data_IF_881499419332
#
_entry.id   IF_881499419332
#
_cell.length_a   1.000
_cell.length_b   1.000
_cell.length_c   1.000
_cell.angle_alpha   90.00
_cell.angle_beta   90.00
_cell.angle_gamma   90.00
#
_symmetry.space_group_name_H-M   'P 1'
#
loop_
_entity.id
_entity.type
_entity.pdbx_description
1 polymer ?
#
# COMPACT_ATOMS: atom_id res chain seq x y z
N UNK A 1 60.88 -7.85 -36.88
CA UNK A 1 62.45 -7.65 -36.89
C UNK A 1 62.72 -8.52 -35.17
N UNK A 2 63.70 -9.73 -35.62
CA UNK A 2 64.30 -10.16 -34.67
C UNK A 2 64.04 -10.21 -32.89
N UNK A 3 64.02 -11.73 -32.36
CA UNK A 3 65.07 -12.55 -32.11
C UNK A 3 65.46 -12.22 -30.84
N UNK A 4 65.60 -12.59 -30.02
CA UNK A 4 66.50 -13.99 -29.54
C UNK A 4 66.21 -14.10 -27.43
N UNK A 5 65.29 -15.44 -27.34
CA UNK A 5 66.11 -16.56 -26.98
C UNK A 5 67.16 -16.33 -25.77
N UNK A 6 67.03 -17.10 -24.96
CA UNK A 6 67.82 -18.41 -24.21
C UNK A 6 67.67 -18.93 -22.81
N UNK A 7 67.29 -20.45 -22.66
CA UNK A 7 67.70 -21.11 -21.49
C UNK A 7 68.78 -21.45 -20.76
N UNK A 8 68.23 -21.07 -19.32
CA UNK A 8 69.70 -21.94 -18.90
C UNK A 8 69.07 -22.85 -17.69
N UNK A 9 69.16 -24.39 -17.91
CA UNK A 9 69.49 -25.27 -16.71
C UNK A 9 70.53 -25.05 -15.51
N UNK A 10 69.56 -25.40 -14.40
CA UNK A 10 70.75 -26.10 -13.68
C UNK A 10 70.08 -26.78 -12.41
N UNK A 11 70.92 -27.85 -12.29
CA UNK A 11 69.89 -29.19 -11.36
C UNK A 11 70.41 -28.58 -9.86
N UNK A 12 69.02 -29.30 -8.68
CA UNK A 12 69.79 -30.42 -8.20
C UNK A 12 69.76 -30.50 -6.68
N UNK A 13 69.53 -30.15 -5.60
CA UNK A 13 70.00 -30.83 -4.45
C UNK A 13 69.14 -31.24 -3.41
N UNK A 14 68.74 -32.36 -3.19
CA UNK A 14 67.93 -32.98 -2.39
C UNK A 14 68.64 -32.89 -0.88
N UNK A 15 67.77 -32.44 0.50
CA UNK A 15 68.12 -32.44 1.68
C UNK A 15 66.66 -33.07 2.03
N UNK A 16 66.57 -34.24 2.61
CA UNK A 16 65.70 -34.84 3.80
C UNK A 16 65.40 -33.82 4.74
N UNK A 17 64.62 -33.17 5.03
CA UNK A 17 64.40 -32.85 6.87
C UNK A 17 62.74 -33.47 6.86
N UNK A 18 63.29 -34.50 8.22
CA UNK A 18 61.63 -35.17 8.84
C UNK A 18 61.53 -34.05 9.66
N UNK A 19 60.63 -33.10 9.79
CA UNK A 19 60.09 -32.63 10.83
C UNK A 19 58.20 -32.73 11.04
N UNK A 20 58.36 -33.69 12.41
CA UNK A 20 56.97 -34.26 12.41
C UNK A 20 56.55 -32.59 12.96
N UNK A 21 55.41 -32.76 11.93
CA UNK A 21 54.03 -31.69 12.13
C UNK A 21 53.47 -32.12 13.27
N UNK A 22 53.23 -31.63 14.28
CA UNK A 22 52.80 -31.36 15.28
C UNK A 22 51.03 -30.90 14.71
N UNK A 23 50.08 -31.35 15.09
CA UNK A 23 48.33 -31.66 14.73
C UNK A 23 48.07 -30.29 15.58
N UNK A 24 48.27 -28.90 14.61
CA UNK A 24 47.39 -27.77 15.45
C UNK A 24 46.07 -28.10 14.65
N UNK A 25 44.95 -28.33 15.18
CA UNK A 25 43.39 -28.26 15.19
C UNK A 25 42.95 -27.12 14.16
N UNK A 26 42.66 -26.90 12.71
CA UNK A 26 42.56 -26.38 11.96
C UNK A 26 41.38 -25.46 12.17
N UNK A 27 41.11 -24.79 13.43
CA UNK A 27 39.80 -24.31 13.48
C UNK A 27 39.14 -23.41 12.19
N UNK A 28 39.99 -23.47 11.05
CA UNK A 28 39.08 -22.89 9.98
C UNK A 28 38.26 -23.66 9.15
N UNK A 29 38.07 -25.53 9.43
CA UNK A 29 37.21 -25.72 8.33
C UNK A 29 36.24 -25.95 9.03
N UNK A 30 35.86 -25.72 10.25
CA UNK A 30 34.55 -26.17 10.65
C UNK A 30 33.31 -24.76 9.87
N UNK A 31 33.66 -23.70 9.58
CA UNK A 31 32.92 -22.89 9.15
C UNK A 31 33.37 -22.16 7.69
N UNK A 32 33.44 -23.63 7.02
CA UNK A 32 33.35 -23.51 5.12
C UNK A 32 32.30 -23.69 4.65
N UNK A 33 31.91 -24.63 5.31
CA UNK A 33 30.32 -25.39 4.57
C UNK A 33 28.75 -25.09 5.10
N UNK A 34 28.77 -23.90 6.60
CA UNK A 34 27.78 -23.68 6.88
C UNK A 34 26.84 -22.70 5.56
N UNK A 35 25.44 -23.01 5.75
CA UNK A 35 24.42 -22.37 4.57
C UNK A 35 24.50 -21.50 5.32
N UNK A 36 24.11 -20.26 4.28
CA UNK A 36 23.81 -18.85 5.10
C UNK A 36 22.44 -18.60 5.23
N UNK A 37 21.68 -18.28 5.96
CA UNK A 37 20.57 -17.77 6.22
C UNK A 37 20.35 -16.20 6.90
N UNK A 38 19.64 -15.75 5.43
CA UNK A 38 19.19 -14.36 5.73
C UNK A 38 18.07 -13.57 6.58
N UNK A 39 18.54 -13.12 7.19
CA UNK A 39 16.97 -12.76 7.96
C UNK A 39 16.91 -11.09 7.92
N UNK A 40 15.80 -10.36 7.46
CA UNK A 40 15.75 -9.27 7.38
C UNK A 40 14.92 -8.89 7.99
N UNK A 41 15.39 -7.96 9.19
CA UNK A 41 14.79 -7.20 10.28
C UNK A 41 14.20 -5.96 9.98
N UNK A 42 13.06 -5.73 9.90
CA UNK A 42 12.83 -4.02 9.63
C UNK A 42 12.55 -3.75 10.70
N UNK A 43 12.99 -1.95 10.62
CA UNK A 43 13.73 -1.34 11.79
C UNK A 43 11.93 -0.75 12.09
N UNK A 44 12.28 -1.09 13.93
CA UNK A 44 11.42 -0.77 14.42
C UNK A 44 12.02 0.34 15.57
N UNK A 45 10.62 1.49 15.40
CA UNK A 45 11.01 2.48 16.21
C UNK A 45 11.51 2.72 17.77
N UNK A 46 11.46 1.67 17.84
CA UNK A 46 11.72 1.59 19.73
C UNK A 46 13.24 0.71 19.60
N UNK A 47 13.93 1.21 20.34
CA UNK A 47 15.47 0.85 20.35
C UNK A 47 15.49 -0.50 21.30
N UNK A 48 14.54 -0.03 22.02
CA UNK A 48 14.66 -1.38 22.77
C UNK A 48 14.11 -2.72 22.10
N UNK A 49 13.29 -2.84 21.36
CA UNK A 49 13.06 -4.06 20.11
C UNK A 49 14.39 -4.80 19.95
N UNK A 50 15.14 -3.89 19.74
CA UNK A 50 16.26 -4.73 19.18
C UNK A 50 17.26 -5.92 20.09
N UNK A 51 16.66 -4.82 21.50
CA UNK A 51 17.86 -5.47 22.54
C UNK A 51 16.28 -6.49 23.16
N UNK A 52 15.28 -6.41 23.07
CA UNK A 52 14.27 -7.19 24.32
C UNK A 52 14.07 -8.55 23.22
N UNK A 53 13.87 -8.02 21.47
CA UNK A 53 13.45 -8.94 20.46
C UNK A 53 14.13 -9.66 19.67
N UNK A 54 14.80 -8.97 18.92
CA UNK A 54 15.64 -9.07 17.71
C UNK A 54 17.05 -10.36 18.23
N UNK A 55 17.55 -9.47 19.30
CA UNK A 55 18.89 -9.59 19.34
C UNK A 55 18.62 -11.54 19.78
N UNK A 56 17.74 -11.56 21.09
CA UNK A 56 17.24 -12.41 21.36
C UNK A 56 17.12 -14.01 21.02
N UNK A 57 16.16 -13.39 20.16
CA UNK A 57 15.89 -14.43 18.53
C UNK A 57 17.32 -14.67 17.97
N UNK A 58 17.89 -14.30 17.26
CA UNK A 58 19.02 -14.32 16.34
C UNK A 58 19.96 -15.54 17.31
N UNK A 59 20.18 -14.82 18.47
CA UNK A 59 21.29 -15.42 19.31
C UNK A 59 20.59 -17.12 19.49
N UNK A 60 18.89 -17.49 20.31
CA UNK A 60 18.64 -18.53 20.12
C UNK A 60 18.83 -19.28 18.71
N UNK A 61 18.20 -18.86 17.68
CA UNK A 61 18.39 -19.37 16.42
C UNK A 61 19.81 -19.89 16.17
N UNK A 62 21.00 -18.97 16.43
CA UNK A 62 22.27 -19.35 15.74
C UNK A 62 22.72 -20.49 17.06
N UNK A 63 22.23 -20.46 18.49
CA UNK A 63 22.82 -21.59 19.22
C UNK A 63 21.78 -23.21 18.96
N UNK A 64 20.28 -22.77 18.31
CA UNK A 64 19.42 -24.11 17.90
C UNK A 64 19.80 -24.64 16.87
N UNK A 65 20.71 -23.88 15.94
CA UNK A 65 20.60 -24.22 14.49
C UNK A 65 22.18 -24.09 14.09
N UNK A 66 22.97 -24.82 14.49
CA UNK A 66 24.19 -24.19 14.76
C UNK A 66 24.73 -24.30 12.68
N UNK A 67 24.42 -25.60 12.16
CA UNK A 67 24.82 -25.26 11.48
C UNK A 67 24.18 -24.85 10.23
N UNK A 68 23.57 -23.91 10.24
CA UNK A 68 23.42 -21.86 9.81
C UNK A 68 24.67 -20.98 9.80
N UNK A 69 24.89 -20.36 9.33
CA UNK A 69 25.28 -19.11 9.46
C UNK A 69 24.13 -17.47 9.53
N UNK A 70 23.47 -17.43 10.64
CA UNK A 70 22.35 -16.45 10.45
C UNK A 70 22.93 -14.89 10.30
N UNK A 71 22.90 -14.35 9.42
CA UNK A 71 23.37 -12.91 8.78
C UNK A 71 21.60 -11.97 8.66
N UNK A 72 21.90 -11.02 9.40
CA UNK A 72 20.87 -10.08 9.73
C UNK A 72 20.93 -8.72 8.78
N UNK A 73 20.12 -8.49 8.34
CA UNK A 73 20.25 -6.80 7.35
C UNK A 73 18.94 -6.20 7.50
N UNK A 74 19.04 -5.45 8.41
CA UNK A 74 18.40 -4.26 8.65
C UNK A 74 17.65 -3.71 7.16
N UNK A 75 16.40 -3.50 7.46
CA UNK A 75 15.34 -3.00 6.11
C UNK A 75 14.70 -2.02 6.72
N UNK A 76 15.01 -0.80 5.96
CA UNK A 76 14.82 0.91 6.36
C UNK A 76 13.30 0.80 6.08
N UNK A 77 12.31 1.29 6.74
CA UNK A 77 10.81 0.82 7.33
C UNK A 77 10.18 1.67 5.37
N UNK A 78 10.87 2.25 4.83
CA UNK A 78 10.15 3.05 3.66
C UNK A 78 10.67 1.78 2.46
N UNK A 79 11.56 0.67 2.96
CA UNK A 79 12.03 0.11 1.64
C UNK A 79 10.85 -1.51 1.92
N UNK A 80 10.44 -1.27 3.43
CA UNK A 80 9.44 -2.52 3.62
C UNK A 80 7.73 -2.66 2.65
N UNK A 81 7.94 -1.83 2.10
CA UNK A 81 6.97 -1.94 0.79
C UNK A 81 7.76 -2.19 -0.45
N UNK A 82 8.88 -2.93 -0.48
CA UNK A 82 9.62 -3.42 -1.91
C UNK A 82 9.66 -4.84 -2.50
N UNK A 83 9.21 -5.13 -3.20
CA UNK A 83 9.15 -6.66 -3.38
C UNK A 83 10.75 -7.01 -3.83
N UNK A 84 11.10 -6.32 -4.57
CA UNK A 84 13.03 -7.00 -4.17
C UNK A 84 13.79 -6.52 -3.22
N UNK A 85 13.50 -5.80 -2.11
CA UNK A 85 14.32 -5.99 -1.11
C UNK A 85 13.74 -7.45 0.41
N UNK A 86 12.70 -7.49 0.27
CA UNK A 86 11.80 -8.44 0.75
C UNK A 86 12.51 -9.95 0.40
N UNK A 87 12.52 -9.95 -0.76
CA UNK A 87 12.98 -11.23 -1.52
C UNK A 87 14.22 -11.62 -1.49
N UNK A 88 15.20 -10.53 -0.99
CA UNK A 88 16.91 -10.65 -0.66
C UNK A 88 16.86 -11.34 1.01
N UNK A 89 15.82 -11.91 1.41
CA UNK A 89 15.68 -12.24 2.44
C UNK A 89 15.09 -13.24 2.28
N UNK A 90 15.75 -14.56 3.44
CA UNK A 90 15.38 -15.82 3.50
C UNK A 90 14.30 -16.18 4.70
N UNK A 91 14.31 -14.91 5.53
CA UNK A 91 13.43 -14.80 6.29
C UNK A 91 13.00 -13.47 6.73
N UNK A 92 12.25 -13.14 7.42
CA UNK A 92 11.93 -11.76 7.50
C UNK A 92 10.96 -11.16 8.72
N UNK A 93 11.25 -10.36 10.06
CA UNK A 93 10.28 -9.89 11.18
C UNK A 93 9.96 -8.44 10.12
N UNK A 94 8.46 -8.86 9.85
CA UNK A 94 8.05 -7.42 9.96
C UNK A 94 6.93 -7.35 10.42
N UNK A 95 5.46 -6.52 10.25
CA UNK A 95 4.39 -5.94 10.63
C UNK A 95 3.61 -7.02 9.94
N UNK A 96 2.50 -7.20 11.23
CA UNK A 96 1.71 -8.44 10.85
C UNK A 96 0.72 -8.07 9.55
N UNK A 97 0.59 -6.55 8.74
CA UNK A 97 -0.40 -6.10 8.17
C UNK A 97 0.65 -6.42 6.50
N UNK A 98 2.13 -6.35 6.56
CA UNK A 98 3.47 -6.13 5.42
C UNK A 98 2.59 -7.58 4.03
N UNK A 99 2.56 -8.50 4.74
CA UNK A 99 2.07 -9.61 3.80
C UNK A 99 1.37 -9.72 2.79
N UNK A 100 0.05 -8.47 3.10
CA UNK A 100 -1.23 -8.42 2.76
C UNK A 100 -0.80 -6.90 2.01
N UNK A 101 0.03 -6.25 2.61
CA UNK A 101 0.17 -4.72 1.94
C UNK A 101 1.27 -5.15 0.78
N UNK A 102 1.89 -6.47 0.79
CA UNK A 102 2.84 -6.73 -0.83
C UNK A 102 2.53 -8.30 -0.98
N UNK A 103 1.43 -8.38 -1.30
CA UNK A 103 1.27 -9.90 -1.50
C UNK A 103 2.13 -10.83 -2.79
N UNK A 104 2.80 -10.18 -3.35
CA UNK A 104 3.64 -9.81 -4.57
C UNK A 104 5.21 -10.73 -4.37
N UNK A 105 5.63 -10.33 -3.01
CA UNK A 105 6.36 -10.76 -1.54
C UNK A 105 6.28 -12.30 -1.62
N UNK A 106 5.39 -13.22 -1.34
CA UNK A 106 4.80 -14.33 -1.50
C UNK A 106 5.08 -14.62 -0.41
N UNK A 107 5.28 -13.88 0.83
CA UNK A 107 5.65 -14.01 2.14
C UNK A 107 4.89 -15.02 2.95
N UNK A 108 5.12 -15.99 3.54
CA UNK A 108 4.40 -17.20 4.10
C UNK A 108 4.84 -16.71 5.74
N UNK A 109 3.65 -16.52 6.47
CA UNK A 109 3.36 -16.27 7.62
C UNK A 109 3.94 -17.36 8.95
N UNK A 110 4.92 -17.78 9.61
CA UNK A 110 5.45 -18.50 10.15
C UNK A 110 4.83 -18.76 11.86
N UNK A 111 5.45 -17.30 12.58
CA UNK A 111 5.13 -17.52 14.00
C UNK A 111 4.41 -15.84 14.21
N UNK A 112 3.56 -15.57 14.97
CA UNK A 112 3.34 -14.10 15.36
C UNK A 112 3.92 -14.04 16.90
N UNK A 113 4.74 -12.44 17.00
CA UNK A 113 4.77 -11.99 18.11
C UNK A 113 4.06 -12.34 19.38
N UNK A 114 4.27 -12.69 20.74
CA UNK A 114 3.52 -12.56 21.55
C UNK A 114 4.40 -11.33 22.70
N UNK A 115 3.43 -10.58 23.44
CA UNK A 115 3.92 -9.59 24.56
C UNK A 115 3.32 -10.43 25.96
N UNK A 116 3.90 -10.90 26.60
CA UNK A 116 3.41 -11.06 28.07
C UNK A 116 2.76 -12.40 27.68
N UNK A 117 2.79 -13.50 28.61
CA UNK A 117 2.59 -15.01 28.93
C UNK A 117 1.00 -15.27 28.60
N UNK A 118 0.67 -14.28 28.52
CA UNK A 118 -1.37 -14.61 29.02
C UNK A 118 -1.91 -13.91 28.00
N UNK A 119 -1.41 -13.10 27.23
CA UNK A 119 -2.10 -12.32 26.12
C UNK A 119 -2.47 -13.27 24.95
N UNK A 120 -3.57 -12.76 24.12
CA UNK A 120 -3.91 -13.00 22.93
C UNK A 120 -3.07 -12.87 22.24
N UNK A 121 -2.16 -13.34 21.40
CA UNK A 121 -1.58 -13.17 20.12
C UNK A 121 -1.52 -12.24 18.72
N UNK A 122 -3.03 -12.88 18.68
CA UNK A 122 -4.27 -12.12 17.64
C UNK A 122 -4.30 -10.66 18.10
N UNK A 123 -4.39 -10.12 19.31
CA UNK A 123 -4.63 -8.69 20.21
C UNK A 123 -3.65 -8.46 20.98
N UNK A 124 -2.58 -8.10 20.30
CA UNK A 124 -0.94 -7.49 20.91
C UNK A 124 -0.73 -6.14 20.96
N UNK A 125 -1.44 -5.46 19.85
CA UNK A 125 -0.65 -4.25 19.30
C UNK A 125 -1.98 -3.22 18.97
N UNK A 126 -1.95 -1.89 19.36
CA UNK A 126 -3.20 -0.79 19.12
C UNK A 126 -2.42 0.48 19.07
N UNK A 127 -3.41 1.42 19.35
CA UNK A 127 -2.94 2.90 19.01
C UNK A 127 -3.67 3.97 20.31
N UNK A 128 -2.93 4.85 20.90
CA UNK A 128 -3.68 5.88 21.93
C UNK A 128 -3.90 7.34 21.23
N UNK A 129 -4.93 7.45 21.16
CA UNK A 129 -5.10 9.01 20.95
C UNK A 129 -4.75 9.73 22.60
N UNK A 130 -3.55 10.77 22.85
CA UNK A 130 -3.36 11.61 23.60
C UNK A 130 -3.87 13.07 22.94
N UNK A 131 -3.91 13.83 24.55
CA UNK A 131 -3.79 15.21 24.28
C UNK A 131 -3.35 15.72 25.57
N UNK A 132 -2.96 16.98 25.61
CA UNK A 132 -2.76 17.75 26.85
C UNK A 132 -3.89 17.80 27.55
N UNK A 133 -3.79 17.58 28.94
CA UNK A 133 -4.69 17.13 30.03
C UNK A 133 -5.56 18.13 30.65
N UNK A 134 -5.77 19.57 29.89
CA UNK A 134 -6.37 20.93 30.02
C UNK A 134 -6.69 20.67 28.69
N UNK A 135 -6.73 19.90 27.80
CA UNK A 135 -7.25 20.11 26.41
C UNK A 135 -8.37 19.98 26.40
N UNK A 136 -9.28 20.59 25.39
CA UNK A 136 -10.87 20.83 25.34
C UNK A 136 -11.45 19.55 24.79
N UNK A 137 -10.45 19.07 23.80
CA UNK A 137 -10.46 17.42 23.08
C UNK A 137 -11.20 16.37 24.07
N UNK A 138 -12.69 16.31 24.23
CA UNK A 138 -13.05 15.14 24.63
C UNK A 138 -13.06 13.59 24.47
N UNK A 139 -13.48 13.57 23.10
CA UNK A 139 -14.36 12.56 22.11
C UNK A 139 -13.25 12.43 20.94
N UNK A 140 -13.29 11.53 20.04
CA UNK A 140 -13.00 11.55 19.10
C UNK A 140 -13.58 12.24 17.17
N UNK A 141 -14.77 12.80 17.91
CA UNK A 141 -15.43 13.74 17.02
C UNK A 141 -14.88 15.14 17.79
N UNK A 142 -14.56 15.47 18.33
CA UNK A 142 -13.51 16.69 18.74
C UNK A 142 -12.01 17.01 18.07
N UNK A 143 -11.86 15.52 17.73
CA UNK A 143 -10.91 15.72 17.22
C UNK A 143 -10.63 16.53 15.73
N UNK A 144 -11.56 16.26 15.24
CA UNK A 144 -12.18 17.44 13.35
C UNK A 144 -11.48 18.45 13.39
N UNK A 145 -10.71 18.50 12.52
CA UNK A 145 -9.85 19.87 11.95
C UNK A 145 -9.00 20.49 12.96
N UNK A 146 -8.19 19.40 13.81
CA UNK A 146 -7.43 19.31 14.95
C UNK A 146 -5.90 18.93 14.03
N UNK A 147 -4.98 19.87 14.75
CA UNK A 147 -3.78 19.21 14.22
C UNK A 147 -3.19 18.01 14.92
N UNK A 148 -2.80 17.18 14.22
CA UNK A 148 -2.40 15.71 15.19
C UNK A 148 -0.58 15.61 14.49
N UNK A 149 0.13 15.01 15.74
CA UNK A 149 1.50 14.28 15.29
C UNK A 149 1.10 12.71 15.10
N UNK A 150 2.21 11.92 14.18
CA UNK A 150 1.89 10.78 14.34
C UNK A 150 3.40 10.33 13.64
N UNK A 151 3.50 9.05 14.06
CA UNK A 151 4.82 8.89 13.66
C UNK A 151 4.93 8.87 11.93
N UNK A 152 4.68 7.73 11.31
CA UNK A 152 4.60 8.32 9.80
C UNK A 152 3.20 7.26 9.03
N UNK A 153 3.22 7.89 7.83
CA UNK A 153 2.04 7.39 6.90
C UNK A 153 1.38 5.91 6.66
N UNK A 154 2.72 4.87 6.87
CA UNK A 154 2.84 4.01 6.33
C UNK A 154 2.95 2.94 7.58
N UNK A 155 2.54 3.42 8.82
CA UNK A 155 3.09 2.39 10.08
C UNK A 155 1.71 2.15 10.37
N UNK A 156 2.23 0.69 10.97
CA UNK A 156 0.61 -0.46 11.30
C UNK A 156 -0.16 0.28 12.63
N UNK A 157 0.82 0.61 13.67
CA UNK A 157 0.22 0.93 14.80
C UNK A 157 0.30 2.53 14.88
N UNK A 158 0.90 3.37 14.61
CA UNK A 158 1.37 4.92 14.50
C UNK A 158 0.53 5.51 13.36
N UNK A 159 -0.21 5.27 12.63
CA UNK A 159 -1.04 5.55 11.58
C UNK A 159 -2.13 4.34 11.14
N UNK A 160 -2.12 3.21 10.28
CA UNK A 160 -3.36 2.54 10.25
C UNK A 160 -4.05 2.49 11.27
N UNK A 161 -3.83 1.14 12.38
CA UNK A 161 -4.76 1.05 13.26
C UNK A 161 -5.52 2.21 13.53
N UNK A 162 -4.75 3.70 14.32
CA UNK A 162 -5.78 4.87 14.41
C UNK A 162 -6.68 5.34 13.26
N UNK A 163 -6.22 5.19 11.76
CA UNK A 163 -6.92 5.86 10.85
C UNK A 163 -8.09 4.48 10.82
N UNK A 164 -7.84 3.32 11.33
CA UNK A 164 -8.87 2.51 11.30
C UNK A 164 -10.08 2.58 12.32
N UNK A 165 -9.90 2.81 13.42
CA UNK A 165 -10.27 3.20 14.56
C UNK A 165 -11.35 4.66 13.77
N UNK A 166 -10.94 6.03 13.56
CA UNK A 166 -11.81 6.76 12.74
C UNK A 166 -12.52 6.44 11.93
N UNK A 167 -11.81 5.82 10.65
CA UNK A 167 -12.67 5.09 9.58
C UNK A 167 -14.21 4.33 10.19
N UNK A 168 -13.95 3.76 11.76
CA UNK A 168 -14.89 2.88 12.16
C UNK A 168 -16.32 3.80 12.78
N UNK A 169 -15.75 4.88 13.32
CA UNK A 169 -17.14 6.09 13.94
C UNK A 169 -17.34 6.57 12.61
N UNK A 170 -17.40 6.31 11.24
CA UNK A 170 -18.12 7.02 10.24
C UNK A 170 -17.05 8.61 9.87
N UNK A 171 -16.04 8.85 9.97
CA UNK A 171 -14.89 9.81 9.98
C UNK A 171 -14.09 9.34 8.59
N UNK A 172 -13.75 10.41 7.85
CA UNK A 172 -12.75 10.22 6.54
C UNK A 172 -11.93 10.08 7.44
N UNK A 173 -10.55 9.51 7.01
CA UNK A 173 -9.29 9.65 7.69
C UNK A 173 -8.66 11.00 6.87
N UNK A 174 -8.26 11.02 5.92
CA UNK A 174 -7.84 11.89 4.63
C UNK A 174 -8.38 13.15 4.71
N UNK A 175 -9.33 13.71 5.94
CA UNK A 175 -9.87 14.94 6.00
C UNK A 175 -10.52 15.23 7.52
N UNK A 176 -10.19 14.23 8.57
CA UNK A 176 -10.62 14.54 9.32
C UNK A 176 -9.78 15.41 10.32
N UNK A 177 -8.14 15.62 10.15
CA UNK A 177 -7.05 16.85 10.71
C UNK A 177 -6.90 17.58 9.77
N UNK A 178 -7.04 18.61 10.42
CA UNK A 178 -6.29 19.63 9.41
C UNK A 178 -5.37 19.65 9.06
N UNK A 179 -4.02 19.11 9.66
CA UNK A 179 -2.86 18.86 9.58
C UNK A 179 -2.34 17.93 10.15
N UNK A 180 -1.38 17.52 9.34
CA UNK A 180 -0.42 16.26 9.97
C UNK A 180 0.66 16.39 9.95
N UNK A 181 1.49 16.39 11.12
CA UNK A 181 2.80 16.39 11.10
C UNK A 181 3.31 14.81 11.47
N UNK A 182 4.37 14.72 10.76
CA UNK A 182 4.96 13.12 10.96
C UNK A 182 6.44 13.09 11.58
N UNK A 183 6.92 12.87 12.65
CA UNK A 183 7.96 12.40 13.33
C UNK A 183 9.06 11.37 12.83
N UNK A 184 8.49 10.55 11.77
CA UNK A 184 9.20 10.02 10.88
C UNK A 184 10.01 8.90 12.11
N UNK A 185 9.11 8.40 13.08
CA UNK A 185 8.96 7.35 13.69
C UNK A 185 9.42 7.37 15.15
N UNK A 186 9.58 8.37 15.84
CA UNK A 186 9.92 9.24 17.23
C UNK A 186 8.90 9.27 17.74
N UNK A 187 8.52 8.38 18.83
CA UNK A 187 7.09 8.71 19.53
C UNK A 187 7.46 9.66 20.56
N UNK A 188 8.59 9.90 21.25
CA UNK A 188 9.12 10.87 22.13
C UNK A 188 8.77 12.66 21.44
N UNK A 189 9.20 12.36 20.45
CA UNK A 189 8.77 13.28 19.75
C UNK A 189 7.18 14.41 19.29
N UNK A 190 6.30 12.85 19.01
CA UNK A 190 5.30 12.90 19.12
C UNK A 190 4.55 13.81 20.24
N UNK A 191 5.15 13.08 21.56
CA UNK A 191 5.04 13.86 22.67
C UNK A 191 5.37 14.95 23.38
N UNK A 192 6.68 15.06 22.67
CA UNK A 192 7.22 16.26 22.84
C UNK A 192 6.20 17.57 21.83
N UNK A 193 6.12 17.16 20.92
CA UNK A 193 4.42 18.42 20.08
C UNK A 193 3.88 18.47 20.89
N UNK A 194 2.86 17.37 21.38
CA UNK A 194 1.86 17.66 21.99
C UNK A 194 1.99 18.28 23.35
N UNK A 195 2.76 17.60 23.89
CA UNK A 195 3.66 19.17 25.40
C UNK A 195 3.40 20.24 25.28
N UNK A 196 4.32 20.40 24.40
CA UNK A 196 4.97 21.64 23.71
C UNK A 196 3.96 22.63 23.16
N UNK A 197 2.13 22.34 23.00
CA UNK A 197 1.06 22.87 21.99
C UNK A 197 1.64 22.81 20.86
N UNK A 198 2.80 22.28 20.01
CA UNK A 198 2.71 22.42 18.48
C UNK A 198 1.82 21.89 17.70
N UNK A 199 1.39 20.52 18.02
CA UNK A 199 -0.33 20.00 17.81
C UNK A 199 -0.94 19.60 18.60
N UNK A 200 -2.82 19.64 18.25
CA UNK A 200 -3.43 19.44 19.36
C UNK A 200 -3.80 17.78 20.02
N UNK A 201 -2.99 17.22 19.18
CA UNK A 201 -3.61 15.80 18.91
C UNK A 201 -1.88 14.72 19.10
N UNK A 202 -1.41 13.99 19.69
CA UNK A 202 -0.70 12.71 19.44
C UNK A 202 -1.57 11.18 19.31
N UNK A 203 -0.83 10.67 18.23
CA UNK A 203 -0.85 9.31 18.04
C UNK A 203 0.60 8.62 18.30
N UNK A 204 -0.06 7.34 19.36
CA UNK A 204 1.11 6.58 19.95
C UNK A 204 0.83 5.44 19.91
N UNK A 205 1.70 4.19 19.81
CA UNK A 205 1.69 2.84 19.70
C UNK A 205 1.29 2.57 21.23
N UNK A 206 0.56 1.74 21.59
CA UNK A 206 0.52 0.81 22.93
C UNK A 206 1.82 0.85 23.56
N UNK A 207 1.45 1.66 25.00
CA UNK A 207 2.43 1.26 25.72
C UNK A 207 3.74 2.57 25.79
N UNK A 208 3.91 3.35 24.81
CA UNK A 208 4.65 4.37 24.53
C UNK A 208 4.12 4.93 25.20
N UNK A 209 3.32 5.44 25.87
CA UNK A 209 3.25 6.62 27.16
C UNK A 209 3.60 6.34 28.31
N UNK A 210 2.80 5.23 28.57
CA UNK A 210 2.99 4.61 30.04
C UNK A 210 4.87 4.50 30.01
N UNK A 211 5.44 4.11 28.71
CA UNK A 211 6.97 3.70 29.06
C UNK A 211 7.45 5.36 29.16
N UNK A 212 7.26 6.34 28.12
CA UNK A 212 7.61 7.67 28.39
C UNK A 212 7.31 8.06 29.87
N UNK A 213 6.35 7.91 30.49
CA UNK A 213 5.91 8.47 32.04
C UNK A 213 7.34 7.39 32.70
N UNK A 214 7.28 6.54 32.81
CA UNK A 214 8.65 5.58 33.14
C UNK A 214 10.01 6.44 33.30
N UNK A 215 10.17 6.28 32.45
CA UNK A 215 11.90 7.12 31.85
C UNK A 215 11.67 8.30 32.06
N UNK A 216 10.68 9.21 32.48
CA UNK A 216 10.33 10.61 33.04
C UNK A 216 10.36 11.57 31.63
N UNK A 217 10.54 10.84 30.32
CA UNK A 217 10.34 11.89 29.62
C UNK A 217 9.15 12.92 29.40
N UNK A 218 7.90 12.29 30.15
CA UNK A 218 6.68 13.09 30.14
C UNK A 218 6.11 13.19 31.63
N UNK A 219 5.63 13.46 32.20
CA UNK A 219 4.90 13.38 33.63
C UNK A 219 3.74 12.67 33.64
N UNK A 220 3.35 12.13 34.60
CA UNK A 220 2.05 11.37 34.70
C UNK A 220 0.67 12.17 34.30
N UNK A 221 1.05 13.67 34.53
CA UNK A 221 -0.10 14.54 34.90
C UNK A 221 -0.48 15.12 33.19
N UNK A 222 0.60 15.19 32.41
CA UNK A 222 0.61 15.56 31.04
C UNK A 222 -0.10 15.41 30.28
N UNK A 223 -0.50 14.36 29.73
CA UNK A 223 -1.04 13.83 28.61
C UNK A 223 -2.71 13.21 29.40
N UNK A 224 -3.45 13.31 28.45
CA UNK A 224 -4.96 12.58 29.19
C UNK A 224 -5.01 11.69 27.70
N UNK A 225 -5.70 10.67 27.33
CA UNK A 225 -6.03 9.69 26.45
C UNK A 225 -7.44 9.82 26.24
N UNK A 226 -7.86 9.72 24.73
CA UNK A 226 -8.85 10.37 24.20
C UNK A 226 -9.31 8.78 23.64
N UNK A 227 -10.51 8.18 24.12
CA UNK A 227 -11.41 7.22 24.02
C UNK A 227 -10.62 5.82 24.08
N UNK A 228 -10.39 5.93 24.96
CA UNK A 228 -9.62 4.90 25.77
C UNK A 228 -10.38 3.76 25.91
N UNK A 229 -9.91 2.34 26.19
CA UNK A 229 -11.17 1.34 25.79
C UNK A 229 -11.11 0.68 27.34
N UNK A 230 -12.02 -0.24 27.71
CA UNK A 230 -11.92 -0.85 28.91
C UNK A 230 -10.63 -1.27 29.20
N UNK A 231 -10.57 -2.43 27.77
CA UNK A 231 -10.07 -3.50 27.76
C UNK A 231 -8.21 -2.47 27.35
N UNK A 232 -7.45 -3.43 27.90
CA UNK A 232 -5.96 -3.14 28.07
C UNK A 232 -5.61 -3.75 26.92
N UNK A 233 -4.15 -3.39 27.05
CA UNK A 233 -3.26 -4.25 25.56
C UNK A 233 -2.33 -4.91 26.36
N UNK A 234 -1.65 -5.53 26.46
CA UNK A 234 -0.51 -6.80 26.97
C UNK A 234 0.17 -5.66 27.20
N UNK A 235 1.00 -6.27 29.10
CA UNK A 235 1.38 -5.07 29.55
C UNK A 235 0.66 -4.28 30.84
N UNK A 236 -0.73 -3.88 30.55
CA UNK A 236 -1.64 -3.47 31.48
C UNK A 236 -1.86 -1.78 30.58
N UNK A 237 -1.41 -1.58 29.43
CA UNK A 237 -0.83 -0.84 28.84
C UNK A 237 -2.59 -0.29 28.36
N UNK A 238 -2.77 1.02 28.13
CA UNK A 238 -4.13 1.72 27.88
C UNK A 238 -4.20 1.57 26.39
N UNK A 239 -5.17 1.28 25.56
CA UNK A 239 -5.52 1.95 24.13
C UNK A 239 -6.57 2.28 24.04
N UNK A 240 -6.73 3.26 22.61
CA UNK A 240 -7.53 3.96 22.18
C UNK A 240 -8.96 2.84 20.97
N UNK A 241 -8.08 1.96 20.57
CA UNK A 241 -8.03 1.19 19.30
C UNK A 241 -8.51 -0.24 19.59
N UNK A 242 -8.98 -0.74 18.66
CA UNK A 242 -9.03 -2.22 18.76
C UNK A 242 -7.51 -3.00 18.61
N UNK A 243 -7.34 -4.24 19.27
CA UNK A 243 -6.20 -4.56 19.06
C UNK A 243 -6.11 -5.53 17.83
N UNK A 244 -4.66 -5.46 17.60
CA UNK A 244 -4.21 -6.13 16.70
C UNK A 244 -2.85 -7.46 16.52
N UNK A 245 -2.48 -8.21 15.34
CA UNK A 245 -1.64 -9.19 15.51
C UNK A 245 -0.48 -8.22 15.42
N UNK A 246 0.83 -8.51 16.52
CA UNK A 246 2.09 -7.49 16.28
C UNK A 246 2.81 -7.92 15.79
N UNK A 247 4.08 -7.83 15.24
CA UNK A 247 5.20 -8.36 14.21
C UNK A 247 5.10 -9.73 13.96
N UNK A 248 5.45 -10.03 12.74
CA UNK A 248 5.58 -11.65 12.37
C UNK A 248 6.58 -12.50 12.16
N UNK A 249 6.57 -13.63 11.96
CA UNK A 249 7.83 -14.21 11.67
C UNK A 249 7.49 -14.43 10.27
N UNK A 250 8.10 -14.20 8.96
CA UNK A 250 7.71 -14.95 7.72
C UNK A 250 9.17 -16.05 7.16
N UNK A 251 8.35 -16.71 6.20
CA UNK A 251 9.85 -16.83 5.13
C UNK A 251 9.54 -16.81 3.58
N UNK A 252 10.74 -16.35 2.80
CA UNK A 252 10.21 -15.88 1.29
C UNK A 252 9.99 -17.46 0.73
N UNK A 253 9.39 -17.34 -0.16
CA UNK A 253 8.90 -18.24 -1.25
C UNK A 253 9.96 -18.85 -1.81
N UNK A 254 11.13 -18.56 -1.72
CA UNK A 254 12.48 -19.07 -2.12
C UNK A 254 13.00 -19.78 -1.55
N UNK A 255 12.99 -19.83 0.01
CA UNK A 255 13.03 -20.73 0.85
C UNK A 255 13.16 -22.06 0.57
N UNK A 256 14.07 -23.06 0.62
CA UNK A 256 14.01 -24.81 0.92
C UNK A 256 13.09 -25.19 2.14
N UNK A 257 12.55 -26.06 1.38
CA UNK A 257 11.01 -26.45 2.66
C UNK A 257 11.91 -26.74 3.89
N UNK A 258 12.66 -27.71 3.45
CA UNK A 258 13.21 -28.34 4.88
C UNK A 258 14.18 -27.22 5.66
N UNK A 259 14.83 -25.88 5.41
CA UNK A 259 15.68 -24.43 6.18
C UNK A 259 14.24 -24.49 6.91
N UNK A 260 13.15 -24.03 5.80
CA UNK A 260 11.41 -23.32 6.53
C UNK A 260 10.97 -23.99 8.00
N UNK A 261 11.37 -25.65 7.66
CA UNK A 261 10.77 -26.52 8.65
C UNK A 261 11.75 -26.21 9.83
N UNK A 262 13.35 -26.52 9.39
CA UNK A 262 14.23 -26.30 10.77
C UNK A 262 14.12 -25.02 11.94
N UNK A 263 14.29 -24.05 10.93
CA UNK A 263 13.79 -22.77 11.60
C UNK A 263 12.29 -22.27 12.23
N UNK A 264 11.31 -23.19 11.48
CA UNK A 264 10.13 -23.10 12.56
C UNK A 264 9.97 -23.87 13.68
N UNK A 265 10.44 -24.74 13.92
CA UNK A 265 10.64 -25.89 14.81
C UNK A 265 12.08 -24.87 15.91
N UNK A 266 12.40 -24.66 15.68
CA UNK A 266 13.65 -23.99 16.47
C UNK A 266 12.64 -22.96 17.11
N UNK A 267 12.28 -21.92 16.36
CA UNK A 267 11.20 -20.96 16.60
C UNK A 267 10.33 -20.97 17.46
N UNK A 268 9.56 -21.96 17.08
CA UNK A 268 8.23 -22.18 17.99
C UNK A 268 8.45 -22.90 19.56
N UNK A 269 9.52 -23.83 19.50
CA UNK A 269 10.19 -24.35 20.43
C UNK A 269 10.78 -23.45 22.03
N UNK A 270 11.30 -22.26 21.29
CA UNK A 270 12.25 -21.23 22.30
C UNK A 270 10.47 -20.74 22.91
N UNK A 271 10.83 -20.91 24.65
CA UNK A 271 10.63 -20.09 25.57
C UNK A 271 10.56 -19.12 25.63
N UNK A 272 9.69 -18.21 26.27
CA UNK A 272 9.32 -16.60 26.07
C UNK A 272 10.65 -16.11 26.65
N UNK A 273 11.25 -15.19 26.23
CA UNK A 273 12.32 -14.82 26.96
C UNK A 273 12.54 -13.30 27.94
N UNK A 274 13.79 -13.29 28.55
CA UNK A 274 13.69 -12.26 29.99
C UNK A 274 12.69 -10.70 29.74
N UNK A 275 12.59 -11.13 28.74
CA UNK A 275 11.65 -9.67 28.81
C UNK A 275 10.16 -9.89 28.10
N UNK A 276 9.62 -11.27 28.65
CA UNK A 276 8.38 -12.18 28.28
C UNK A 276 8.25 -11.89 26.82
N UNK A 277 8.65 -12.11 25.77
CA UNK A 277 8.14 -12.09 24.73
C UNK A 277 8.56 -13.44 24.11
N UNK A 278 7.48 -14.15 23.09
CA UNK A 278 7.92 -15.42 22.60
C UNK A 278 6.92 -15.14 21.06
N UNK A 279 7.21 -16.46 20.21
CA UNK A 279 6.89 -16.80 19.13
C UNK A 279 5.52 -17.71 19.06
N UNK A 280 4.21 -17.70 18.18
CA UNK A 280 3.25 -18.28 18.45
C UNK A 280 2.87 -18.40 17.33
N UNK A 281 2.38 -19.61 16.90
CA UNK A 281 1.36 -19.44 15.32
C UNK A 281 0.08 -18.79 15.63
N UNK A 282 -0.51 -17.88 14.98
CA UNK A 282 -1.77 -16.85 14.58
C UNK A 282 -1.80 -17.37 13.24
N UNK A 283 -3.62 -17.62 13.44
CA UNK A 283 -4.27 -17.78 12.03
C UNK A 283 -5.18 -16.60 12.16
N UNK A 284 -5.40 -16.30 13.14
CA UNK A 284 -6.62 -15.10 13.10
C UNK A 284 -5.82 -13.65 12.78
N UNK A 285 -6.33 -13.35 11.11
CA UNK A 285 -5.71 -12.21 10.74
C UNK A 285 -6.75 -11.54 9.99
N UNK A 286 -8.21 -12.03 10.00
CA UNK A 286 -9.38 -11.25 9.83
C UNK A 286 -8.87 -9.84 10.31
N UNK A 287 -8.78 -9.91 11.43
CA UNK A 287 -8.72 -8.11 11.54
C UNK A 287 -8.32 -7.14 10.93
N UNK A 288 -7.33 -7.83 10.63
CA UNK A 288 -5.95 -6.87 9.52
C UNK A 288 -6.43 -6.47 8.59
N UNK A 289 -6.93 -7.75 7.74
CA UNK A 289 -7.48 -7.49 6.59
C UNK A 289 -8.86 -6.63 6.59
N UNK A 290 -9.93 -6.87 7.54
CA UNK A 290 -10.73 -5.75 7.93
C UNK A 290 -10.44 -4.44 7.73
N UNK A 291 -9.41 -4.60 8.20
CA UNK A 291 -8.67 -2.59 8.55
C UNK A 291 -8.21 -2.25 7.50
N UNK A 292 -7.56 -3.50 7.01
CA UNK A 292 -7.00 -2.63 5.22
C UNK A 292 -8.47 -2.62 4.35
N UNK A 293 -9.52 -3.30 4.23
CA UNK A 293 -10.57 -3.04 3.62
C UNK A 293 -11.53 -1.74 4.09
N UNK A 294 -11.14 -1.60 5.32
CA UNK A 294 -11.76 -0.33 5.55
C UNK A 294 -10.75 1.04 5.12
N UNK A 295 -9.28 0.82 5.34
CA UNK A 295 -8.45 1.91 5.02
C UNK A 295 -8.64 2.12 3.05
N UNK A 296 -9.27 0.80 2.37
CA UNK A 296 -8.92 0.82 1.38
C UNK A 296 -7.44 0.86 0.50
N UNK A 297 -6.69 0.01 1.31
CA UNK A 297 -5.29 0.31 1.09
C UNK A 297 -4.71 -1.24 0.32
N UNK A 298 -3.54 -0.95 -0.20
CA UNK A 298 -2.80 -2.40 -0.40
C UNK A 298 -3.66 -3.11 -1.53
N UNK A 299 -3.98 -4.50 -1.42
CA UNK A 299 -4.94 -5.35 -2.31
C UNK A 299 -6.11 -4.27 -2.20
N UNK A 300 -6.91 -3.52 -1.89
CA UNK A 300 -7.89 -2.97 -1.51
C UNK A 300 -7.88 -1.49 -2.45
N UNK A 301 -6.80 -1.31 -2.61
CA UNK A 301 -6.89 0.25 -2.87
C UNK A 301 -8.02 0.89 -4.34
N UNK A 302 -8.71 -0.63 -4.88
CA UNK A 302 -9.61 -0.33 -5.75
C UNK A 302 -10.55 -0.32 -5.29
N UNK A 303 -10.84 -0.55 -3.96
CA UNK A 303 -12.25 -0.29 -3.29
C UNK A 303 -12.20 2.34 -3.36
N UNK A 304 -11.04 2.47 -3.50
CA UNK A 304 -10.91 3.94 -3.61
C UNK A 304 -11.35 4.28 -4.49
N UNK A 305 -11.81 3.91 -5.64
CA UNK A 305 -12.65 4.17 -7.42
C UNK A 305 -13.66 4.64 -6.79
N UNK A 306 -14.07 5.58 -7.13
CA UNK A 306 -15.49 6.61 -6.42
C UNK A 306 -16.53 5.92 -7.56
N UNK A 307 -17.62 5.23 -6.13
CA UNK A 307 -18.59 4.79 -6.09
C UNK A 307 -19.47 5.35 -7.64
N UNK A 308 -20.05 4.71 -8.61
CA UNK A 308 -20.92 5.48 -9.44
C UNK A 308 -21.98 6.50 -8.63
N UNK A 309 -22.33 6.32 -8.07
CA UNK A 309 -22.67 7.65 -6.64
C UNK A 309 -22.05 8.66 -6.49
N UNK A 310 -20.68 8.31 -6.35
CA UNK A 310 -20.11 9.39 -5.66
C UNK A 310 -19.83 10.60 -7.33
N UNK A 311 -19.78 9.88 -8.44
CA UNK A 311 -19.45 10.24 -9.62
C UNK A 311 -20.56 11.45 -9.94
N UNK A 312 -21.59 10.85 -9.70
CA UNK A 312 -23.13 11.42 -9.88
C UNK A 312 -23.25 12.71 -9.12
N UNK A 313 -23.14 12.20 -7.88
CA UNK A 313 -23.31 13.64 -6.93
C UNK A 313 -22.02 14.38 -7.03
N UNK A 314 -20.80 14.43 -7.23
CA UNK A 314 -19.73 15.49 -8.03
C UNK A 314 -19.79 16.00 -9.42
N UNK A 315 -20.81 15.24 -9.80
CA UNK A 315 -21.11 15.93 -11.42
C UNK A 315 -22.89 16.52 -11.29
N UNK A 316 -23.53 16.79 -10.26
CA UNK A 316 -24.46 16.58 -9.82
C UNK A 316 -25.29 17.72 -10.67
N UNK A 317 -24.72 18.75 -10.52
CA UNK A 317 -24.62 20.69 -11.59
C UNK A 317 -24.72 20.02 -13.08
N UNK A 318 -23.65 19.32 -13.50
CA UNK A 318 -23.22 19.18 -14.85
C UNK A 318 -24.19 18.54 -15.68
N UNK A 319 -24.37 17.35 -15.24
CA UNK A 319 -25.83 16.68 -15.34
C UNK A 319 -27.05 17.08 -15.14
N UNK A 320 -27.17 18.30 -14.53
CA UNK A 320 -28.29 18.65 -14.60
C UNK A 320 -28.66 19.51 -15.74
N UNK A 321 -27.24 20.17 -16.12
CA UNK A 321 -27.70 20.82 -17.23
C UNK A 321 -27.17 20.58 -18.42
N UNK A 322 -26.74 19.43 -18.61
CA UNK A 322 -27.02 18.30 -19.46
C UNK A 322 -27.97 17.60 -20.03
N UNK A 323 -28.65 17.67 -18.85
CA UNK A 323 -30.32 17.43 -19.05
C UNK A 323 -31.20 18.50 -19.64
N UNK A 324 -30.99 19.38 -19.11
CA UNK A 324 -31.47 20.65 -19.60
C UNK A 324 -31.49 21.19 -20.40
N UNK A 325 -30.08 20.93 -21.17
CA UNK A 325 -29.61 21.06 -22.95
C UNK A 325 -30.20 19.81 -23.56
N UNK A 326 -30.43 18.92 -23.09
CA UNK A 326 -30.76 17.79 -24.27
C UNK A 326 -32.15 17.99 -24.29
N UNK A 327 -33.31 18.16 -22.71
CA UNK A 327 -34.67 18.45 -23.05
C UNK A 327 -34.89 19.69 -23.39
N UNK A 328 -33.99 20.60 -23.54
CA UNK A 328 -34.19 22.09 -24.42
C UNK A 328 -33.87 21.79 -26.24
N UNK A 329 -33.14 20.88 -26.42
CA UNK A 329 -32.77 20.72 -27.95
C UNK A 329 -34.18 19.51 -28.58
N UNK A 330 -34.44 18.29 -27.22
CA UNK A 330 -35.53 17.88 -27.93
C UNK A 330 -37.17 18.77 -27.89
N UNK A 331 -37.53 19.45 -27.21
CA UNK A 331 -38.16 20.67 -27.14
C UNK A 331 -38.30 21.14 -28.57
N UNK A 332 -37.17 21.86 -28.62
CA UNK A 332 -37.12 22.62 -30.12
C UNK A 332 -37.48 21.59 -31.39
N UNK A 333 -36.48 20.44 -31.25
CA UNK A 333 -36.63 19.57 -32.58
C UNK A 333 -38.33 19.04 -32.53
N UNK A 334 -39.02 19.02 -31.35
CA UNK A 334 -40.30 18.85 -31.66
C UNK A 334 -41.33 20.23 -31.82
N UNK A 335 -40.92 21.23 -31.44
CA UNK A 335 -41.37 22.51 -32.21
C UNK A 335 -41.04 22.76 -33.89
N UNK A 336 -39.72 22.48 -33.85
CA UNK A 336 -39.72 22.49 -35.41
C UNK A 336 -40.56 21.82 -36.36
N UNK A 337 -40.86 20.29 -35.86
CA UNK A 337 -41.30 19.37 -36.26
C UNK A 337 -42.34 19.61 -36.01
N UNK A 338 -43.33 20.16 -35.29
CA UNK A 338 -45.41 20.22 -35.42
C UNK A 338 -45.02 22.20 -36.34
N UNK A 339 -44.23 22.59 -36.21
CA UNK A 339 -44.17 23.95 -36.93
C UNK A 339 -43.93 23.51 -39.06
N UNK A 340 -43.12 22.55 -39.00
CA UNK A 340 -43.34 21.75 -40.20
C UNK A 340 -44.24 20.94 -40.59
N UNK A 341 -44.65 20.20 -39.84
CA UNK A 341 -45.96 19.85 -40.03
C UNK A 341 -46.98 20.89 -40.39
N UNK A 342 -47.29 21.77 -39.88
CA UNK A 342 -48.29 22.59 -40.19
C UNK A 342 -47.91 23.30 -41.74
N UNK A 343 -46.97 23.49 -41.84
CA UNK A 343 -46.57 24.60 -43.11
C UNK A 343 -46.68 23.30 -44.44
N UNK A 344 -46.24 22.04 -43.84
CA UNK A 344 -46.75 21.04 -45.12
C UNK A 344 -48.44 20.69 -45.05
N UNK A 345 -48.91 20.32 -43.89
CA UNK A 345 -50.53 21.02 -44.15
C UNK A 345 -50.89 21.62 -44.98
N UNK A 346 -50.64 23.18 -45.09
CA UNK A 346 -50.96 24.27 -45.25
C UNK A 346 -50.45 24.36 -46.98
N UNK A 347 -49.77 23.76 -47.16
CA UNK A 347 -49.14 23.98 -48.56
C UNK A 347 -49.96 22.37 -49.08
N UNK A 348 -50.39 21.74 -48.84
CA UNK A 348 -50.79 20.35 -49.10
C UNK A 348 -52.62 20.25 -49.57
N UNK A 349 -52.72 21.52 -49.79
CA UNK A 349 -54.70 21.85 -50.02
C UNK A 349 -54.47 21.74 -51.33
N UNK A 350 -53.46 22.62 -52.44
CA UNK A 350 -53.85 22.58 -53.25
C UNK A 350 -52.38 21.56 -54.62
N UNK A 351 -52.57 21.10 -55.15
CA UNK A 351 -52.23 20.33 -56.73
C UNK A 351 -50.95 19.26 -56.22
N UNK A 352 -51.29 18.20 -56.75
CA UNK A 352 -50.30 16.80 -56.93
C UNK A 352 -49.39 16.12 -55.74
N UNK A 353 -50.87 15.48 -54.96
CA UNK A 353 -50.31 14.12 -54.33
C UNK A 353 -49.56 13.32 -54.70
N UNK A 354 -49.17 13.10 -56.26
CA UNK A 354 -48.48 12.28 -56.67
C UNK A 354 -47.34 11.86 -56.81
N UNK A 355 -46.72 13.11 -57.06
CA UNK A 355 -45.22 13.43 -57.43
C UNK A 355 -44.32 13.84 -55.92
N UNK A 356 -45.35 14.43 -55.04
CA UNK A 356 -44.57 14.39 -53.38
C UNK A 356 -45.18 13.29 -52.85
N UNK A 357 -45.30 12.50 -52.94
CA UNK A 357 -45.75 11.13 -52.12
C UNK A 357 -44.13 10.27 -52.46
N UNK A 358 -43.51 10.19 -54.07
CA UNK A 358 -42.47 9.67 -54.10
C UNK A 358 -41.12 10.10 -53.64
N UNK A 359 -41.69 11.68 -53.78
CA UNK A 359 -40.28 12.42 -53.15
C UNK A 359 -40.24 12.41 -51.81
N UNK A 360 -41.03 12.24 -50.65
CA UNK A 360 -41.69 12.21 -49.41
C UNK A 360 -40.67 11.34 -49.44
N UNK A 361 -41.13 9.63 -49.38
CA UNK A 361 -40.52 8.01 -49.31
C UNK A 361 -39.07 8.23 -49.83
N UNK A 362 -38.75 9.60 -51.01
CA UNK A 362 -36.92 9.24 -50.79
C UNK A 362 -36.33 9.82 -49.76
N UNK A 363 -36.62 11.18 -49.35
CA UNK A 363 -36.40 11.72 -48.21
C UNK A 363 -36.55 11.00 -46.79
N UNK A 364 -37.28 10.37 -46.53
CA UNK A 364 -37.56 9.42 -45.50
C UNK A 364 -36.31 8.22 -45.22
N UNK A 365 -36.17 7.49 -46.63
CA UNK A 365 -35.01 6.51 -46.59
C UNK A 365 -33.71 6.97 -46.36
N UNK A 366 -33.15 8.30 -47.12
CA UNK A 366 -32.04 8.88 -46.85
C UNK A 366 -32.17 9.29 -45.43
N UNK A 367 -32.75 9.90 -44.73
CA UNK A 367 -32.87 10.52 -43.17
C UNK A 367 -32.67 8.84 -42.50
N UNK A 368 -33.65 7.97 -42.89
CA UNK A 368 -33.09 6.75 -41.95
C UNK A 368 -31.81 6.23 -41.86
N UNK A 369 -31.20 6.08 -43.60
CA UNK A 369 -29.92 5.67 -43.26
C UNK A 369 -28.94 6.82 -42.76
N UNK A 370 -29.36 8.20 -42.30
CA UNK A 370 -28.48 8.99 -41.47
C UNK A 370 -28.49 8.96 -40.26
N UNK A 371 -29.72 8.36 -39.58
CA UNK A 371 -29.94 8.11 -38.55
C UNK A 371 -29.29 6.62 -37.85
N UNK A 372 -29.49 5.87 -38.94
CA UNK A 372 -28.45 4.30 -38.36
C UNK A 372 -27.42 4.95 -38.45
N UNK A 373 -26.59 5.48 -39.26
CA UNK A 373 -24.86 6.03 -39.33
C UNK A 373 -24.80 6.94 -38.19
N UNK A 374 -25.37 7.19 -37.63
CA UNK A 374 -25.80 8.76 -36.32
C UNK A 374 -25.68 7.48 -34.79
N UNK A 375 -27.08 6.80 -35.46
CA UNK A 375 -27.06 5.59 -34.16
C UNK A 375 -25.56 5.11 -33.69
N UNK A 376 -24.75 4.65 -34.55
CA UNK A 376 -23.89 3.72 -34.94
C UNK A 376 -22.08 4.45 -34.48
N UNK A 377 -22.56 5.81 -34.66
CA UNK A 377 -21.44 6.69 -34.62
C UNK A 377 -21.45 6.90 -32.37
N UNK A 378 -22.65 6.85 -32.34
CA UNK A 378 -22.90 7.58 -30.88
C UNK A 378 -22.52 6.32 -29.94
N UNK A 379 -23.10 5.34 -30.36
CA UNK A 379 -22.65 4.31 -29.71
C UNK A 379 -21.38 3.67 -29.63
N UNK A 380 -20.67 3.51 -30.93
CA UNK A 380 -19.35 3.77 -30.80
C UNK A 380 -18.26 4.35 -30.40
N UNK A 381 -18.64 5.69 -29.79
CA UNK A 381 -18.32 6.86 -29.46
C UNK A 381 -18.42 6.50 -27.62
N UNK A 382 -19.38 6.04 -26.92
CA UNK A 382 -19.67 5.82 -25.90
C UNK A 382 -18.70 4.62 -25.27
N UNK A 383 -18.72 3.52 -26.47
CA UNK A 383 -17.57 2.37 -25.89
C UNK A 383 -16.43 2.35 -26.09
N UNK A 384 -15.82 3.37 -26.71
CA UNK A 384 -14.37 4.03 -27.20
C UNK A 384 -13.88 5.50 -25.68
N UNK A 385 -14.94 6.02 -25.43
CA UNK A 385 -14.76 7.12 -24.41
C UNK A 385 -14.66 5.80 -23.12
N UNK A 386 -15.03 5.20 -22.93
CA UNK A 386 -15.23 4.02 -21.86
C UNK A 386 -13.67 3.54 -22.11
N UNK A 387 -13.34 2.95 -23.45
CA UNK A 387 -12.28 2.49 -23.53
C UNK A 387 -10.94 3.07 -23.00
N UNK A 388 -10.93 4.42 -23.46
CA UNK A 388 -9.69 5.57 -23.29
C UNK A 388 -9.57 5.83 -21.86
N UNK A 389 -10.51 6.01 -20.89
CA UNK A 389 -10.90 6.37 -19.60
C UNK A 389 -10.61 5.55 -18.94
N UNK A 390 -10.23 3.96 -18.79
CA UNK A 390 -9.49 3.06 -18.26
C UNK A 390 -8.07 3.49 -18.43
N UNK A 391 -7.32 3.53 -19.25
CA UNK A 391 -5.80 3.64 -19.19
C UNK A 391 -5.38 4.87 -18.53
N UNK A 392 -6.26 6.14 -19.31
CA UNK A 392 -6.36 7.71 -18.39
C UNK A 392 -6.59 7.40 -16.62
N UNK A 393 -7.23 6.88 -16.04
CA UNK A 393 -7.46 6.64 -14.66
C UNK A 393 -5.89 6.09 -14.20
N UNK A 394 -5.48 4.94 -14.78
CA UNK A 394 -4.72 4.22 -14.23
C UNK A 394 -3.10 5.01 -14.54
N UNK A 395 -3.20 6.23 -15.51
CA UNK A 395 -2.05 7.39 -15.52
C UNK A 395 -2.06 7.83 -14.18
N UNK A 396 -3.33 8.60 -14.30
CA UNK A 396 -3.35 9.63 -13.49
C UNK A 396 -3.16 8.90 -11.77
N UNK A 397 -3.34 7.76 -11.31
CA UNK A 397 -3.74 7.16 -10.47
C UNK A 397 -1.80 7.27 -10.18
N UNK A 398 -1.11 6.94 -10.93
CA UNK A 398 0.19 7.15 -10.62
C UNK A 398 1.04 7.86 -10.63
N UNK A 399 0.91 9.08 -11.45
CA UNK A 399 0.93 10.15 -11.57
C UNK A 399 0.88 10.88 -10.21
N UNK A 400 -0.73 10.32 -9.77
CA UNK A 400 -0.59 10.96 -8.01
C UNK A 400 0.26 10.51 -7.32
N UNK A 401 0.06 9.34 -7.29
CA UNK A 401 0.98 8.33 -6.44
C UNK A 401 2.26 9.21 -6.50
N UNK A 402 3.18 9.28 -7.34
CA UNK A 402 4.44 9.57 -7.84
C UNK A 402 4.44 11.54 -7.33
N UNK A 403 3.27 12.07 -7.21
CA UNK A 403 3.39 13.72 -6.81
C UNK A 403 3.06 13.39 -5.05
N UNK A 404 2.84 12.31 -4.56
CA UNK A 404 2.65 12.39 -3.34
C UNK A 404 4.13 12.22 -2.61
N UNK A 405 4.79 10.92 -2.85
CA UNK A 405 6.22 10.55 -2.68
C UNK A 405 7.12 11.64 -2.91
N UNK A 406 7.00 12.13 -4.16
CA UNK A 406 7.67 13.83 -4.09
C UNK A 406 7.47 14.74 -2.88
N UNK A 407 6.02 15.14 -2.81
CA UNK A 407 5.97 15.95 -1.45
C UNK A 407 6.13 15.55 -0.25
N UNK A 408 6.55 14.30 0.07
CA UNK A 408 7.06 13.36 1.37
C UNK A 408 8.40 13.80 1.00
N UNK A 409 8.97 13.89 0.16
CA UNK A 409 10.59 13.98 0.68
C UNK A 409 11.53 12.45 0.56
N UNK A 410 10.51 11.88 0.30
CA UNK A 410 10.81 9.79 0.22
C UNK A 410 11.01 9.61 -1.12
N UNK A 411 11.66 9.37 -1.89
CA UNK A 411 11.62 9.70 -3.08
C UNK A 411 12.36 8.41 -3.13
N UNK A 412 11.89 7.09 -3.34
CA UNK A 412 12.35 5.90 -4.11
C UNK A 412 12.24 5.96 -5.53
N UNK A 413 13.72 6.34 -6.27
CA UNK A 413 13.60 5.96 -7.44
C UNK A 413 13.17 4.79 -8.31
N UNK A 414 13.46 3.88 -7.59
CA UNK A 414 12.62 2.35 -7.97
C UNK A 414 11.34 2.49 -8.66
N UNK A 415 10.53 2.75 -7.48
CA UNK A 415 9.35 3.03 -7.18
C UNK A 415 9.31 3.86 -8.54
N UNK A 416 9.39 5.33 -8.00
CA UNK A 416 9.10 6.05 -8.78
C UNK A 416 9.53 5.91 -10.80
N UNK A 417 10.57 4.84 -11.17
CA UNK A 417 10.40 4.00 -12.25
C UNK A 417 9.76 3.54 -13.00
N UNK A 418 9.74 2.52 -11.68
CA UNK A 418 8.42 1.16 -11.87
C UNK A 418 7.12 2.13 -12.44
N UNK A 419 6.33 3.33 -11.58
CA UNK A 419 5.14 4.32 -11.53
C UNK A 419 5.20 5.07 -13.09
N UNK A 420 6.20 5.35 -13.33
CA UNK A 420 7.23 6.05 -14.64
C UNK A 420 6.96 4.91 -15.91
N UNK A 421 7.08 4.21 -15.46
CA UNK A 421 7.20 2.86 -16.80
C UNK A 421 5.73 2.53 -16.60
N UNK A 422 4.78 2.12 -15.79
CA UNK A 422 3.31 1.94 -15.94
C UNK A 422 2.47 2.70 -16.53
N UNK A 423 3.19 4.16 -15.99
CA UNK A 423 2.08 5.34 -16.83
C UNK A 423 2.46 5.01 -18.02
N UNK A 424 3.58 5.18 -18.71
CA UNK A 424 3.92 5.21 -20.15
C UNK A 424 3.39 3.88 -21.01
N UNK A 425 3.35 2.88 -20.33
CA UNK A 425 2.47 1.42 -20.94
C UNK A 425 1.07 1.89 -21.51
N UNK A 426 0.64 2.12 -20.15
CA UNK A 426 -0.67 2.79 -20.10
C UNK A 426 -1.07 4.27 -21.00
N UNK A 427 0.24 4.76 -21.18
CA UNK A 427 -0.12 5.75 -22.39
C UNK A 427 -0.05 5.29 -23.93
N UNK A 428 0.89 4.44 -24.37
CA UNK A 428 0.47 3.55 -25.44
C UNK A 428 -0.41 2.94 -25.74
N UNK A 429 -1.15 2.28 -24.49
CA UNK A 429 -1.95 1.57 -24.78
C UNK A 429 -3.31 2.47 -24.87
N UNK A 430 -3.04 3.66 -24.04
CA UNK A 430 -4.70 4.69 -24.86
C UNK A 430 -3.89 4.80 -26.27
N UNK A 431 -2.73 5.16 -26.46
CA UNK A 431 -2.31 5.72 -27.72
C UNK A 431 -3.17 4.54 -28.87
N UNK A 432 -2.59 3.40 -28.95
CA UNK A 432 -3.48 2.15 -29.44
C UNK A 432 -4.75 1.77 -30.01
N UNK A 433 -5.47 2.54 -28.44
CA UNK A 433 -7.07 2.46 -28.67
C UNK A 433 -6.96 3.90 -29.40
N UNK A 434 -6.89 4.51 -29.47
CA UNK A 434 -6.92 6.08 -30.59
C UNK A 434 -6.68 5.42 -31.83
N UNK A 435 -5.36 4.47 -31.98
CA UNK A 435 -4.72 4.35 -33.19
C UNK A 435 -5.97 3.34 -33.85
N UNK A 436 -6.48 2.19 -33.05
CA UNK A 436 -7.29 1.35 -33.36
C UNK A 436 -8.54 2.20 -34.06
N UNK A 437 -8.92 2.80 -33.37
CA UNK A 437 -10.25 4.20 -33.38
C UNK A 437 -10.30 4.60 -34.89
N UNK A 438 -8.99 5.48 -34.72
CA UNK A 438 -8.74 6.44 -36.47
C UNK A 438 -8.64 5.02 -37.50
N UNK A 439 -8.36 4.31 -37.44
CA UNK A 439 -8.33 3.10 -38.35
C UNK A 439 -9.01 2.45 -38.96
N UNK A 440 -10.37 2.07 -37.75
CA UNK A 440 -11.56 2.16 -37.68
C UNK A 440 -12.57 2.82 -38.40
N UNK A 441 -12.41 4.11 -38.38
CA UNK A 441 -12.80 5.40 -38.68
C UNK A 441 -12.78 5.73 -39.96
N UNK A 442 -11.21 5.18 -40.63
CA UNK A 442 -11.06 5.30 -42.11
C UNK A 442 -10.73 4.34 -42.67
N UNK A 443 -11.60 3.08 -42.28
CA UNK A 443 -11.89 1.99 -43.11
C UNK A 443 -13.34 2.28 -43.55
N UNK A 444 -14.29 2.84 -43.17
CA UNK A 444 -15.84 3.12 -43.03
C UNK A 444 -15.64 4.39 -44.04
N UNK A 445 -15.13 5.15 -44.81
CA UNK A 445 -14.88 6.57 -45.76
C UNK A 445 -14.61 5.51 -46.98
N UNK A 446 -15.88 4.96 -47.49
CA UNK A 446 -15.07 4.40 -49.34
C UNK A 446 -14.98 6.25 -49.52
N UNK A 447 -14.08 6.21 -50.54
CA UNK A 447 -13.75 7.16 -51.50
C UNK A 447 -14.98 7.41 -52.23
N UNK A 448 -15.75 8.81 -52.49
CA UNK A 448 -16.11 8.74 -53.43
C UNK A 448 -15.68 9.43 -54.33
#
# INVERSE_FOLDING_TARGET
>A
MKRFSSSLFVALMLISGMAEASDVPNLDETHRNQQVVRVGLVDTFTPNFYIDVYTPLIESLKKRLPQYTFVTNEIAHTEAGQVDVLAKQDFLIVSSHTPRMVPEAGLQQIATLRRGRESDVSRSVGAVFVVPTDSPIQSLVDMKGRSVAASAPWTFEGWMIPMGEIASHGFDPETLFQEVTYTEWNFPDVITLVTTGMTDVGILSTCELEQAIRTGVVSDNALRIIGQRPQLAPGGCACSTDLYPDMIFASSPSVAPNIVKEVTVALLSMPPNASGFDWLTNSRMQNVETLLQRLKVGPYSYLRNETFSDVVLRYRNEILVAFLLLLTLLAHHFRVNLLLKRRTEALQAEERARLKAAEALRQSKEKLDLIERAGMASQLAAMFAHEIKQPLTIITNYLSGMRIMMKRGDVNMGMLNDAVTHAEREAHRAADIVERVRSALKKETPLM
#
